data_IF_632231612861
#
_entry.id   IF_632231612861
#
_cell.length_a   1.000
_cell.length_b   1.000
_cell.length_c   1.000
_cell.angle_alpha   90.00
_cell.angle_beta   90.00
_cell.angle_gamma   90.00
#
_symmetry.space_group_name_H-M   'P 1'
#
loop_
_entity.id
_entity.type
_entity.pdbx_description
1 polymer ?
#
# COMPACT_ATOMS: atom_id res chain seq x y z
N UNK A 1 69.86 14.92 -33.34
CA UNK A 1 69.80 14.79 -31.71
C UNK A 1 69.53 15.94 -31.49
N UNK A 2 67.90 16.44 -31.26
CA UNK A 2 67.24 16.19 -30.39
C UNK A 2 65.81 15.43 -30.10
N UNK A 3 65.57 14.56 -30.55
CA UNK A 3 64.03 13.77 -29.96
C UNK A 3 63.23 14.19 -28.78
N UNK A 4 62.06 14.61 -29.01
CA UNK A 4 61.24 15.41 -27.92
C UNK A 4 59.88 14.67 -28.36
N UNK A 5 59.45 13.65 -28.15
CA UNK A 5 58.34 12.74 -28.01
C UNK A 5 57.09 13.79 -27.76
N UNK A 6 55.88 14.45 -28.56
CA UNK A 6 55.15 14.65 -28.05
C UNK A 6 53.95 13.83 -27.95
N UNK A 7 54.20 13.27 -26.43
CA UNK A 7 52.62 12.56 -25.91
C UNK A 7 51.20 13.32 -25.75
N UNK A 8 50.24 13.04 -26.58
CA UNK A 8 49.09 13.77 -26.44
C UNK A 8 49.04 13.10 -25.02
N UNK A 9 48.47 14.21 -24.44
CA UNK A 9 47.44 14.74 -23.31
C UNK A 9 45.92 14.07 -23.53
N UNK A 10 45.31 13.96 -22.97
CA UNK A 10 43.84 13.11 -23.34
C UNK A 10 43.47 14.54 -22.94
N UNK A 11 42.10 15.08 -23.56
CA UNK A 11 41.14 16.39 -23.02
C UNK A 11 40.86 16.78 -21.93
N UNK A 12 41.21 16.96 -20.64
CA UNK A 12 40.60 17.45 -19.74
C UNK A 12 39.23 17.54 -19.95
N UNK A 13 38.23 16.41 -19.49
CA UNK A 13 36.62 16.35 -19.34
C UNK A 13 36.58 17.88 -19.10
N UNK A 14 35.71 18.57 -19.89
CA UNK A 14 35.06 19.85 -20.15
C UNK A 14 33.87 19.52 -18.99
N UNK A 15 33.81 19.79 -17.45
CA UNK A 15 32.51 20.19 -17.04
C UNK A 15 31.80 20.74 -17.72
N UNK A 16 30.61 19.90 -18.65
CA UNK A 16 29.40 20.21 -19.35
C UNK A 16 28.42 20.33 -18.25
N UNK A 17 28.32 21.50 -17.52
CA UNK A 17 26.89 21.91 -17.03
C UNK A 17 26.09 21.24 -17.50
N UNK A 18 24.83 20.44 -17.31
CA UNK A 18 23.86 20.09 -17.93
C UNK A 18 23.20 18.83 -18.20
N UNK A 19 22.80 18.27 -17.25
CA UNK A 19 22.49 16.91 -17.59
C UNK A 19 21.70 15.90 -16.18
N UNK A 20 20.85 16.12 -15.73
CA UNK A 20 20.00 14.89 -14.68
C UNK A 20 20.09 14.77 -13.93
N UNK A 21 19.93 14.98 -12.53
CA UNK A 21 19.50 14.93 -11.30
C UNK A 21 19.29 13.66 -11.00
N UNK A 22 19.64 12.93 -12.10
CA UNK A 22 19.31 11.00 -11.36
C UNK A 22 20.11 10.54 -10.04
N UNK A 23 19.58 10.46 -9.21
CA UNK A 23 20.09 10.37 -7.87
C UNK A 23 21.00 8.92 -8.09
N UNK A 24 22.71 9.27 -7.92
CA UNK A 24 23.51 8.32 -7.84
C UNK A 24 23.38 6.87 -6.97
N UNK A 25 22.37 6.95 -6.09
CA UNK A 25 22.10 5.57 -5.60
C UNK A 25 20.67 5.02 -6.34
N UNK A 26 19.69 5.74 -6.59
CA UNK A 26 18.85 5.45 -8.22
C UNK A 26 19.39 4.67 -9.13
N UNK A 27 20.89 5.05 -9.71
CA UNK A 27 21.59 4.36 -10.57
C UNK A 27 21.78 3.74 -10.50
N UNK A 28 22.61 3.46 -8.97
CA UNK A 28 23.29 2.44 -8.44
C UNK A 28 22.20 1.58 -8.31
N UNK A 29 21.46 1.47 -7.68
CA UNK A 29 20.35 0.08 -7.52
C UNK A 29 19.67 -0.14 -8.95
N UNK A 30 19.60 0.31 -9.94
CA UNK A 30 18.98 0.25 -11.38
C UNK A 30 20.04 -0.69 -11.81
N UNK A 31 21.24 -0.33 -11.88
CA UNK A 31 22.62 -0.94 -12.00
C UNK A 31 22.73 -2.38 -11.60
N UNK A 32 22.02 -2.57 -10.06
CA UNK A 32 22.62 -3.41 -9.73
C UNK A 32 21.36 -4.74 -9.63
N UNK A 33 20.02 -4.32 -10.33
CA UNK A 33 19.22 -4.80 -10.65
C UNK A 33 19.39 -5.48 -11.87
N UNK A 34 20.13 -5.19 -13.08
CA UNK A 34 20.22 -5.69 -14.06
C UNK A 34 20.56 -6.90 -14.54
N UNK A 35 21.45 -7.57 -13.60
CA UNK A 35 22.30 -9.27 -13.99
C UNK A 35 20.93 -10.23 -13.17
N UNK A 36 20.10 -9.54 -11.91
CA UNK A 36 19.61 -10.37 -11.80
C UNK A 36 18.03 -10.06 -12.49
N UNK A 37 17.60 -9.16 -13.25
CA UNK A 37 16.45 -9.42 -14.14
C UNK A 37 16.85 -10.31 -15.33
N UNK A 38 18.23 -10.19 -15.73
CA UNK A 38 18.52 -10.99 -16.72
C UNK A 38 19.27 -12.43 -16.38
N UNK A 39 18.99 -12.60 -15.13
CA UNK A 39 18.46 -14.72 -14.34
C UNK A 39 17.37 -14.83 -14.62
N UNK A 40 16.67 -13.75 -14.13
CA UNK A 40 15.21 -14.55 -14.08
C UNK A 40 14.50 -14.57 -15.57
N UNK A 41 14.96 -13.58 -16.33
CA UNK A 41 14.87 -13.83 -18.04
C UNK A 41 15.54 -15.06 -18.18
N UNK A 42 16.91 -15.46 -18.24
CA UNK A 42 17.34 -16.56 -18.64
C UNK A 42 16.60 -18.00 -17.96
N UNK A 43 16.07 -17.76 -16.75
CA UNK A 43 15.33 -19.11 -16.08
C UNK A 43 14.16 -19.32 -16.34
N UNK A 44 13.01 -17.88 -17.58
CA UNK A 44 12.06 -18.47 -18.02
C UNK A 44 12.51 -19.40 -19.58
N UNK A 45 13.46 -19.14 -20.18
CA UNK A 45 13.66 -19.79 -21.12
C UNK A 45 13.61 -21.35 -20.88
N UNK A 46 13.93 -21.98 -19.77
CA UNK A 46 14.14 -23.65 -19.42
C UNK A 46 12.97 -23.30 -18.28
N UNK A 47 11.80 -23.08 -18.56
CA UNK A 47 10.78 -23.22 -18.09
C UNK A 47 9.48 -24.77 -18.40
N UNK A 48 10.27 -25.64 -17.33
CA UNK A 48 10.04 -26.65 -17.61
C UNK A 48 8.83 -26.83 -16.66
N UNK A 49 7.65 -25.91 -16.48
CA UNK A 49 6.75 -25.63 -15.89
C UNK A 49 5.22 -26.10 -15.87
N UNK A 50 4.95 -27.60 -16.43
CA UNK A 50 3.69 -27.78 -17.14
C UNK A 50 2.46 -27.46 -15.58
N UNK A 51 1.64 -25.98 -16.47
CA UNK A 51 0.30 -25.93 -15.57
C UNK A 51 -0.46 -26.77 -15.80
N UNK A 52 -0.27 -28.11 -14.65
CA UNK A 52 -1.50 -28.99 -14.60
C UNK A 52 -2.33 -28.16 -13.44
N UNK A 53 -3.99 -27.29 -14.89
CA UNK A 53 -4.72 -26.71 -14.18
C UNK A 53 -5.93 -28.18 -14.18
N UNK A 54 -5.90 -28.23 -12.69
CA UNK A 54 -6.75 -29.72 -12.65
C UNK A 54 -8.53 -28.90 -12.34
N UNK A 55 -9.00 -28.93 -13.04
CA UNK A 55 -10.04 -28.52 -13.26
C UNK A 55 -11.29 -29.65 -12.81
N UNK A 56 -11.75 -29.27 -11.38
CA UNK A 56 -12.56 -29.98 -10.10
C UNK A 56 -14.23 -29.36 -10.83
N UNK A 57 -14.84 -30.08 -11.81
CA UNK A 57 -16.27 -29.61 -12.33
C UNK A 57 -17.24 -29.82 -11.05
N UNK A 58 -17.55 -29.17 -10.54
CA UNK A 58 -18.79 -29.03 -9.88
C UNK A 58 -20.30 -28.40 -10.26
N UNK A 59 -20.93 -29.72 -10.64
CA UNK A 59 -22.56 -29.33 -11.00
C UNK A 59 -22.87 -28.04 -10.15
N UNK A 60 -23.72 -27.22 -11.22
CA UNK A 60 -24.50 -26.22 -10.80
C UNK A 60 -25.76 -26.51 -9.86
N UNK A 61 -26.57 -25.78 -9.19
CA UNK A 61 -27.94 -26.02 -8.27
C UNK A 61 -28.91 -25.54 -9.43
N UNK A 62 -29.93 -26.49 -9.60
CA UNK A 62 -30.98 -26.04 -10.32
C UNK A 62 -31.90 -24.63 -9.95
N UNK A 63 -32.28 -23.96 -10.60
CA UNK A 63 -33.57 -22.94 -10.50
C UNK A 63 -34.62 -23.32 -10.35
N UNK A 64 -35.37 -22.85 -9.18
CA UNK A 64 -36.63 -23.06 -9.50
C UNK A 64 -37.39 -21.67 -9.24
N UNK A 65 -38.33 -21.32 -9.89
CA UNK A 65 -38.67 -19.79 -9.42
C UNK A 65 -39.91 -20.45 -8.99
N UNK A 66 -40.65 -19.52 -8.24
CA UNK A 66 -41.99 -19.46 -7.68
C UNK A 66 -41.81 -18.98 -6.78
N UNK A 67 -42.61 -16.98 -6.27
CA UNK A 67 -43.33 -16.71 -5.32
C UNK A 67 -44.22 -17.62 -5.13
N UNK A 68 -44.01 -17.30 -3.21
CA UNK A 68 -45.52 -17.16 -2.66
C UNK A 68 -45.22 -17.58 -1.03
N UNK A 69 -45.88 -16.35 -0.17
CA UNK A 69 -46.60 -16.67 0.79
C UNK A 69 -46.08 -17.07 2.47
N UNK A 70 -45.87 -16.85 3.66
CA UNK A 70 -46.51 -17.02 4.64
C UNK A 70 -45.60 -18.10 5.78
N UNK A 71 -45.43 -17.54 7.15
CA UNK A 71 -45.24 -17.84 8.69
C UNK A 71 -45.24 -19.28 8.37
N UNK A 72 -44.28 -19.63 10.03
CA UNK A 72 -44.04 -19.87 11.13
C UNK A 72 -42.63 -20.32 11.45
N UNK A 73 -41.88 -20.43 12.74
CA UNK A 73 -41.41 -21.07 13.30
C UNK A 73 -41.22 -22.52 13.81
N UNK A 74 -40.48 -23.11 14.47
CA UNK A 74 -39.31 -23.72 14.71
C UNK A 74 -39.64 -24.85 14.94
N UNK A 75 -38.14 -25.63 14.54
CA UNK A 75 -38.17 -27.05 15.08
C UNK A 75 -36.95 -27.83 14.89
N UNK A 76 -36.16 -28.33 15.88
CA UNK A 76 -35.11 -29.65 15.89
C UNK A 76 -34.03 -30.45 15.15
N UNK A 77 -32.62 -29.99 16.12
CA UNK A 77 -31.86 -31.18 16.48
C UNK A 77 -32.08 -32.66 15.33
N UNK A 78 -30.81 -33.08 15.14
CA UNK A 78 -30.43 -34.67 15.21
C UNK A 78 -29.07 -34.30 14.69
N UNK A 79 -28.17 -34.94 15.61
CA UNK A 79 -27.71 -35.66 16.60
C UNK A 79 -26.98 -36.95 15.74
N UNK A 80 -25.95 -37.17 15.62
CA UNK A 80 -24.69 -38.03 16.02
C UNK A 80 -24.96 -39.50 15.14
N UNK A 81 -23.98 -40.07 14.22
CA UNK A 81 -23.51 -41.36 14.19
C UNK A 81 -22.42 -41.68 14.23
N UNK A 82 -21.75 -42.18 15.49
CA UNK A 82 -20.99 -43.51 15.63
C UNK A 82 -21.43 -44.54 15.34
N UNK A 83 -21.21 -45.98 14.56
CA UNK A 83 -21.26 -47.08 14.78
C UNK A 83 -20.37 -48.30 14.30
N UNK A 84 -20.33 -48.57 15.87
CA UNK A 84 -19.35 -50.34 15.90
C UNK A 84 -20.11 -51.40 15.52
N UNK A 85 -19.42 -52.22 14.69
CA UNK A 85 -20.16 -53.19 14.63
C UNK A 85 -20.35 -54.48 15.42
N UNK A 86 -21.67 -55.04 16.00
CA UNK A 86 -21.89 -56.42 16.25
C UNK A 86 -23.52 -56.81 16.22
N UNK A 87 -23.37 -58.19 15.93
CA UNK A 87 -24.16 -59.38 16.15
C UNK A 87 -25.57 -59.51 15.23
N UNK A 88 -25.44 -60.30 15.04
CA UNK A 88 -26.67 -61.09 14.33
C UNK A 88 -27.60 -62.50 14.66
N UNK A 89 -28.79 -62.83 15.26
CA UNK A 89 -28.78 -63.87 15.91
C UNK A 89 -29.75 -64.64 15.13
N UNK A 90 -29.48 -65.49 15.50
CA UNK A 90 -30.44 -67.06 15.62
C UNK A 90 -31.51 -67.10 15.00
N UNK A 91 -31.93 -68.69 14.26
CA UNK A 91 -33.02 -69.18 14.27
C UNK A 91 -32.96 -70.31 14.47
N UNK A 92 -33.51 -71.26 14.95
CA UNK A 92 -34.33 -72.59 15.12
C UNK A 92 -33.50 -74.24 15.15
N UNK A 93 -33.16 -74.51 16.19
CA UNK A 93 -33.71 -75.61 16.33
C UNK A 93 -33.76 -77.14 15.52
N UNK A 94 -33.65 -78.36 16.20
CA UNK A 94 -32.72 -79.36 16.98
C UNK A 94 -32.35 -80.51 16.40
N UNK A 95 -31.43 -81.05 17.46
CA UNK A 95 -31.16 -82.91 17.44
C UNK A 95 -30.32 -83.28 16.67
N UNK A 96 -29.04 -83.54 17.22
CA UNK A 96 -28.35 -84.84 17.45
C UNK A 96 -27.15 -85.48 18.44
N UNK A 97 -27.44 -86.03 19.36
CA UNK A 97 -26.63 -86.56 19.84
C UNK A 97 -25.74 -87.48 19.71
N UNK A 98 -24.29 -87.42 20.57
CA UNK A 98 -23.01 -87.73 20.42
C UNK A 98 -22.01 -87.45 21.30
N UNK A 99 -21.58 -87.16 22.36
CA UNK A 99 -21.30 -88.42 23.23
C UNK A 99 -19.92 -87.80 23.50
N UNK A 100 -18.59 -88.25 24.64
CA UNK A 100 -17.64 -87.90 25.04
C UNK A 100 -16.05 -88.14 24.53
N UNK A 101 -15.65 -87.59 24.79
CA UNK A 101 -13.66 -87.68 24.15
C UNK A 101 -13.05 -87.22 25.26
N UNK A 102 -12.91 -87.96 26.44
CA UNK A 102 -11.54 -87.54 26.95
C UNK A 102 -10.23 -87.14 26.48
N UNK A 103 -9.77 -86.09 27.48
CA UNK A 103 -8.12 -85.75 28.00
C UNK A 103 -7.10 -86.58 27.14
N UNK A 104 -5.91 -86.19 26.46
CA UNK A 104 -4.51 -86.08 26.69
C UNK A 104 -3.93 -84.60 26.52
N UNK A 105 -2.84 -84.63 27.44
CA UNK A 105 -1.48 -83.57 27.20
C UNK A 105 -0.72 -84.75 27.20
N UNK A 106 0.00 -84.53 25.57
CA UNK A 106 1.15 -85.33 25.43
C UNK A 106 2.41 -84.70 25.79
N UNK A 107 3.27 -85.67 27.31
CA UNK A 107 4.47 -85.50 27.66
C UNK A 107 5.49 -85.48 26.74
N UNK A 108 6.41 -84.74 26.99
CA UNK A 108 7.84 -84.66 26.27
C UNK A 108 8.25 -86.20 26.35
N UNK A 109 9.74 -86.08 25.53
CA UNK A 109 10.51 -87.65 24.91
C UNK A 109 11.60 -87.31 24.32
N UNK A 110 12.62 -87.30 25.00
CA UNK A 110 14.36 -87.53 24.44
C UNK A 110 15.27 -86.78 24.13
N UNK A 111 16.41 -86.38 24.22
CA UNK A 111 17.58 -86.59 23.95
C UNK A 111 18.21 -84.60 24.49
N UNK A 112 18.64 -84.90 25.62
CA UNK A 112 20.19 -84.55 25.69
C UNK A 112 21.31 -83.38 25.13
N UNK A 113 21.24 -82.36 25.90
CA UNK A 113 21.47 -80.80 25.52
C UNK A 113 21.12 -79.85 24.46
N UNK A 114 20.02 -79.98 24.04
CA UNK A 114 18.64 -79.46 23.46
C UNK A 114 18.26 -78.26 24.29
N UNK A 115 17.33 -78.48 24.93
CA UNK A 115 16.95 -77.27 25.81
C UNK A 115 17.94 -75.82 26.61
N UNK A 116 19.24 -76.33 26.58
CA UNK A 116 20.01 -75.63 26.78
C UNK A 116 20.46 -74.90 26.05
N UNK A 117 20.69 -74.99 24.77
CA UNK A 117 20.81 -74.07 23.47
C UNK A 117 19.66 -73.04 23.11
N UNK A 118 18.61 -73.99 23.06
CA UNK A 118 17.48 -73.28 22.44
C UNK A 118 17.44 -72.10 23.62
N UNK A 119 17.49 -72.44 25.24
CA UNK A 119 17.49 -71.57 26.51
C UNK A 119 18.52 -70.14 25.47
N UNK A 120 19.49 -70.69 25.57
CA UNK A 120 20.98 -69.55 25.02
C UNK A 120 20.39 -68.80 24.11
N UNK A 121 20.17 -69.19 23.09
CA UNK A 121 19.43 -68.76 21.32
C UNK A 121 18.32 -67.43 21.95
N UNK A 122 17.33 -68.14 22.63
CA UNK A 122 16.14 -67.33 22.69
C UNK A 122 16.44 -66.11 24.03
N UNK A 123 17.33 -66.52 24.64
CA UNK A 123 18.03 -65.71 25.73
C UNK A 123 19.06 -64.15 24.86
N UNK A 124 19.63 -64.67 23.49
CA UNK A 124 20.30 -63.68 22.75
C UNK A 124 19.32 -62.94 21.90
N UNK A 125 18.37 -63.34 21.46
CA UNK A 125 17.33 -62.62 20.82
C UNK A 125 16.74 -61.74 21.85
N UNK A 126 15.94 -62.12 22.71
CA UNK A 126 15.70 -60.97 23.65
C UNK A 126 16.62 -59.82 23.83
N UNK A 127 17.95 -59.89 24.20
CA UNK A 127 19.21 -59.28 24.33
C UNK A 127 19.12 -58.08 23.28
N UNK A 128 18.84 -59.14 21.97
CA UNK A 128 18.80 -58.40 20.59
C UNK A 128 17.63 -57.48 20.53
N UNK A 129 16.15 -58.08 20.58
CA UNK A 129 15.47 -57.23 20.70
C UNK A 129 15.58 -55.96 21.72
N UNK A 130 15.69 -56.34 22.84
CA UNK A 130 15.93 -55.14 24.00
C UNK A 130 16.80 -53.73 23.60
N UNK A 131 18.13 -54.34 22.95
CA UNK A 131 18.95 -53.47 21.98
C UNK A 131 18.02 -52.68 21.16
N UNK A 132 17.45 -53.08 19.98
CA UNK A 132 16.92 -52.69 18.85
C UNK A 132 15.85 -51.66 19.52
N UNK A 133 14.96 -51.91 20.72
CA UNK A 133 14.11 -51.30 21.31
C UNK A 133 14.23 -50.16 21.64
N UNK A 134 15.36 -49.91 22.37
CA UNK A 134 16.33 -48.80 22.86
C UNK A 134 16.87 -47.70 21.68
N UNK A 135 17.30 -48.33 20.87
CA UNK A 135 17.39 -47.75 19.61
C UNK A 135 16.68 -46.95 18.86
N UNK A 136 15.02 -47.48 18.70
CA UNK A 136 13.84 -46.96 18.49
C UNK A 136 13.34 -46.09 19.40
N UNK A 137 13.73 -46.31 20.28
CA UNK A 137 13.12 -45.41 21.59
C UNK A 137 13.70 -43.92 21.52
N UNK A 138 15.36 -44.57 21.35
CA UNK A 138 16.04 -43.18 21.30
C UNK A 138 15.33 -42.40 19.93
N UNK A 139 15.58 -42.77 18.89
CA UNK A 139 14.92 -42.47 17.88
C UNK A 139 13.75 -41.50 17.52
N UNK A 140 12.57 -42.15 18.72
CA UNK A 140 11.63 -41.72 19.20
C UNK A 140 11.75 -40.38 19.86
N UNK A 141 12.70 -40.31 20.58
CA UNK A 141 12.99 -39.23 21.27
C UNK A 141 13.53 -38.21 20.44
N UNK A 142 14.51 -38.49 19.17
CA UNK A 142 14.69 -37.46 18.72
C UNK A 142 13.95 -36.84 17.33
N UNK A 143 12.83 -37.81 17.51
CA UNK A 143 11.96 -37.01 16.37
C UNK A 143 11.11 -36.25 17.24
N UNK A 144 10.38 -36.66 18.34
CA UNK A 144 9.86 -35.98 18.94
C UNK A 144 10.30 -34.50 19.38
N UNK A 145 11.46 -34.31 19.51
CA UNK A 145 12.28 -33.00 19.76
C UNK A 145 12.57 -32.47 18.70
N UNK A 146 12.49 -32.81 17.24
CA UNK A 146 12.12 -32.35 16.01
C UNK A 146 10.91 -31.66 15.47
N UNK A 147 9.94 -32.39 16.25
CA UNK A 147 8.43 -31.87 15.91
C UNK A 147 8.17 -30.85 16.44
N UNK A 148 8.82 -30.57 18.17
CA UNK A 148 9.05 -29.30 19.13
C UNK A 148 9.49 -28.29 18.63
N UNK A 149 10.55 -28.40 18.37
CA UNK A 149 11.35 -27.24 17.10
C UNK A 149 10.57 -27.03 16.38
N UNK A 150 9.97 -27.84 15.45
CA UNK A 150 9.29 -27.52 13.70
C UNK A 150 7.60 -26.62 14.36
N UNK A 151 7.28 -27.32 15.72
CA UNK A 151 6.53 -26.20 16.28
C UNK A 151 6.90 -24.85 16.59
N UNK A 152 8.07 -24.60 17.29
CA UNK A 152 8.45 -23.53 17.71
C UNK A 152 8.82 -22.31 16.16
N UNK A 153 8.95 -23.62 15.35
CA UNK A 153 9.52 -22.52 13.75
C UNK A 153 7.92 -22.39 12.73
N UNK A 154 7.12 -22.90 13.33
CA UNK A 154 5.44 -22.28 12.74
C UNK A 154 4.97 -21.21 13.89
N UNK A 155 5.37 -21.19 14.87
CA UNK A 155 5.04 -19.99 16.27
C UNK A 155 5.45 -18.53 15.24
N UNK A 156 6.81 -19.18 15.02
CA UNK A 156 7.96 -17.38 14.40
C UNK A 156 7.48 -17.33 12.62
N UNK A 157 7.25 -18.26 12.11
CA UNK A 157 6.63 -18.47 10.85
C UNK A 157 5.26 -16.80 11.09
N UNK A 158 4.45 -18.02 11.49
CA UNK A 158 2.94 -16.94 12.01
C UNK A 158 2.93 -15.41 12.65
N UNK A 159 4.21 -15.09 13.64
CA UNK A 159 4.56 -13.62 13.92
C UNK A 159 5.40 -13.07 13.00
N UNK A 160 5.68 -13.76 11.54
CA UNK A 160 6.09 -12.88 10.58
C UNK A 160 4.95 -12.57 10.03
N UNK A 161 4.31 -13.25 9.74
CA UNK A 161 3.20 -13.22 8.49
C UNK A 161 2.26 -11.86 9.21
N UNK A 162 2.12 -11.92 10.86
CA UNK A 162 1.25 -11.11 11.22
C UNK A 162 2.27 -9.43 10.85
N UNK A 163 3.43 -9.66 11.27
CA UNK A 163 4.04 -8.40 11.15
C UNK A 163 4.18 -7.88 9.62
N UNK A 164 4.33 -8.94 8.42
CA UNK A 164 3.91 -8.78 7.19
C UNK A 164 2.78 -7.76 6.91
N UNK A 165 1.33 -8.52 7.43
CA UNK A 165 0.05 -7.95 7.40
C UNK A 165 0.18 -6.06 8.22
N UNK A 166 0.78 -5.90 8.97
CA UNK A 166 0.86 -5.01 9.67
C UNK A 166 1.73 -4.31 8.48
N UNK A 167 2.63 -4.28 8.49
CA UNK A 167 3.71 -3.61 7.32
C UNK A 167 2.84 -3.38 6.29
N UNK A 168 2.01 -4.23 5.84
CA UNK A 168 1.27 -3.69 4.55
C UNK A 168 -0.10 -2.92 4.62
N UNK A 169 -0.43 -2.85 6.21
CA UNK A 169 -1.27 -2.44 6.12
C UNK A 169 -0.87 -0.68 6.61
N UNK A 170 0.23 -0.56 7.35
CA UNK A 170 1.12 0.99 6.99
C UNK A 170 1.52 1.34 5.61
N UNK A 171 1.48 0.33 4.73
CA UNK A 171 2.19 1.11 3.79
C UNK A 171 0.75 1.73 2.98
N UNK A 172 -0.17 0.60 2.80
CA UNK A 172 -1.47 1.47 2.20
C UNK A 172 -2.63 2.87 3.28
N UNK A 173 -1.96 2.72 4.47
CA UNK A 173 -2.45 4.18 5.59
C UNK A 173 -1.74 5.02 4.17
N UNK A 174 -0.47 5.19 4.24
CA UNK A 174 0.56 6.42 4.07
C UNK A 174 0.86 6.63 2.98
N UNK A 175 0.02 5.28 1.80
CA UNK A 175 -0.18 5.76 0.37
C UNK A 175 -1.96 6.03 0.40
N UNK A 176 -2.82 6.38 1.08
CA UNK A 176 -3.75 7.14 1.23
C UNK A 176 -3.43 8.35 1.75
N UNK A 177 -2.83 8.66 2.57
CA UNK A 177 -2.61 9.94 2.84
C UNK A 177 -1.67 10.73 1.96
N UNK A 178 -0.65 10.25 1.21
CA UNK A 178 0.02 10.80 -0.08
C UNK A 178 -0.82 11.15 -1.39
N UNK A 179 -1.62 10.35 -0.94
CA UNK A 179 -2.92 10.87 -2.50
C UNK A 179 -3.53 11.89 -2.56
N UNK A 180 -4.12 11.68 -0.87
CA UNK A 180 -5.24 12.81 -0.14
C UNK A 180 -4.24 14.15 -0.22
N UNK A 181 -3.36 14.10 -0.06
CA UNK A 181 -1.94 15.09 -0.06
C UNK A 181 -1.99 15.66 -1.59
N UNK A 182 -1.42 15.21 -2.69
CA UNK A 182 -1.52 15.76 -3.45
C UNK A 182 -2.71 16.55 -4.35
N UNK A 183 -3.91 15.44 -4.08
CA UNK A 183 -5.48 16.24 -4.09
C UNK A 183 -5.29 17.66 -3.43
N UNK A 184 -5.24 17.46 -2.43
CA UNK A 184 -5.08 19.36 -1.77
C UNK A 184 -3.85 20.25 -2.38
N UNK A 185 -3.03 19.94 -2.38
CA UNK A 185 -1.84 20.30 -3.39
C UNK A 185 -2.37 21.09 -4.93
N UNK A 186 -2.90 19.77 -5.47
CA UNK A 186 -3.85 20.13 -6.97
C UNK A 186 -4.45 21.59 -6.88
N UNK A 187 -5.67 21.27 -5.61
CA UNK A 187 -6.43 22.02 -5.36
C UNK A 187 -5.86 23.85 -5.07
N UNK A 188 -4.85 23.99 -4.69
CA UNK A 188 -4.42 24.90 -4.14
C UNK A 188 -3.55 25.42 -5.08
N UNK A 189 -2.89 24.48 -6.07
CA UNK A 189 -2.28 25.25 -7.01
C UNK A 189 -3.24 26.00 -7.93
N UNK A 190 -4.75 25.18 -8.53
CA UNK A 190 -5.89 25.63 -8.95
C UNK A 190 -6.06 27.14 -8.68
N UNK A 191 -6.19 26.93 -7.03
CA UNK A 191 -6.53 28.46 -6.29
C UNK A 191 -5.60 29.28 -6.62
N UNK A 192 -4.72 29.15 -6.57
CA UNK A 192 -2.89 30.26 -7.24
C UNK A 192 -3.30 30.67 -8.34
N UNK A 193 -3.47 29.82 -9.64
CA UNK A 193 -3.66 30.55 -11.19
C UNK A 193 -5.43 30.90 -10.98
N UNK A 194 -6.00 30.83 -10.64
CA UNK A 194 -6.96 31.45 -10.49
C UNK A 194 -6.86 33.01 -10.13
N UNK A 195 -5.84 32.77 -8.94
CA UNK A 195 -5.95 34.55 -8.55
C UNK A 195 -5.04 35.00 -9.06
N UNK A 196 -3.84 34.40 -9.28
CA UNK A 196 -3.03 35.55 -10.27
C UNK A 196 -3.78 36.11 -11.82
N UNK A 197 -4.75 35.14 -12.52
CA UNK A 197 -5.20 35.43 -13.44
C UNK A 197 -6.68 36.89 -12.60
N UNK A 198 -7.05 36.78 -12.03
CA UNK A 198 -7.78 37.96 -11.38
C UNK A 198 -6.59 38.81 -11.07
N UNK A 199 -5.51 39.25 -10.60
CA UNK A 199 -4.09 40.13 -10.07
C UNK A 199 -4.56 40.54 -12.37
N UNK A 200 -3.70 39.58 -12.85
CA UNK A 200 -3.56 40.10 -14.08
C UNK A 200 -4.72 40.66 -14.57
N UNK A 201 -5.87 40.40 -14.79
CA UNK A 201 -7.31 41.21 -14.88
C UNK A 201 -7.38 42.35 -14.62
N UNK A 202 -6.91 42.33 -13.26
CA UNK A 202 -7.11 43.94 -12.58
C UNK A 202 -6.24 44.86 -12.75
N UNK A 203 -5.02 44.35 -12.69
CA UNK A 203 -3.43 45.03 -13.18
C UNK A 203 -4.05 45.41 -14.64
N UNK A 204 -4.65 44.79 -15.91
CA UNK A 204 -4.67 45.36 -17.12
C UNK A 204 -6.01 46.88 -16.87
N UNK A 205 -6.98 46.35 -15.97
CA UNK A 205 -7.83 47.49 -15.69
C UNK A 205 -7.27 48.65 -14.87
N UNK A 206 -6.46 48.61 -14.33
CA UNK A 206 -5.49 49.86 -13.80
C UNK A 206 -4.94 50.75 -14.61
N UNK A 207 -4.08 49.60 -15.43
CA UNK A 207 -3.48 50.58 -16.70
C UNK A 207 -4.54 50.80 -17.87
N UNK A 208 -5.72 50.93 -18.01
CA UNK A 208 -6.57 51.22 -18.87
C UNK A 208 -7.04 52.38 -18.27
N UNK A 209 -7.46 52.76 -16.86
CA UNK A 209 -8.07 53.38 -16.47
C UNK A 209 -6.94 54.91 -16.42
N UNK A 210 -5.67 54.49 -15.97
CA UNK A 210 -4.45 55.32 -15.68
C UNK A 210 -4.44 55.98 -17.44
N UNK A 211 -4.93 54.91 -18.50
CA UNK A 211 -4.77 55.85 -19.74
C UNK A 211 -5.79 56.82 -20.12
N UNK A 212 -7.17 56.52 -19.39
CA UNK A 212 -8.07 57.50 -19.51
C UNK A 212 -8.30 58.27 -18.22
N UNK A 213 -7.56 58.56 -17.23
CA UNK A 213 -7.10 59.68 -16.49
C UNK A 213 -5.91 60.40 -17.23
N UNK A 214 -5.06 60.22 -18.30
CA UNK A 214 -4.55 60.73 -19.02
C UNK A 214 -4.90 61.54 -19.91
N UNK A 215 -5.67 60.64 -20.51
CA UNK A 215 -6.44 61.62 -21.73
C UNK A 215 -7.23 62.73 -21.35
N UNK A 216 -8.18 62.20 -20.43
CA UNK A 216 -8.74 63.19 -19.92
C UNK A 216 -7.85 64.55 -19.44
N UNK A 217 -6.41 64.46 -18.49
CA UNK A 217 -5.47 65.02 -18.14
C UNK A 217 -5.41 66.28 -19.55
N UNK A 218 -4.89 65.79 -20.52
CA UNK A 218 -4.71 66.22 -21.95
C UNK A 218 -6.00 67.29 -22.53
N UNK A 219 -7.16 66.80 -22.04
CA UNK A 219 -8.59 67.36 -22.58
C UNK A 219 -9.01 68.45 -21.80
N UNK A 220 -8.72 68.27 -20.59
CA UNK A 220 -8.31 69.45 -19.91
C UNK A 220 -7.74 70.56 -19.59
N UNK A 221 -6.27 70.22 -19.67
CA UNK A 221 -5.28 70.93 -19.99
C UNK A 221 -5.42 72.00 -21.40
N UNK A 222 -6.38 71.50 -22.58
CA UNK A 222 -6.39 71.76 -23.97
C UNK A 222 -7.88 72.89 -23.75
N UNK A 223 -8.61 72.94 -22.68
CA UNK A 223 -9.97 73.25 -21.95
C UNK A 223 -9.31 74.56 -21.36
N UNK A 224 -8.66 74.26 -20.38
CA UNK A 224 -7.99 75.25 -19.98
C UNK A 224 -6.85 76.48 -20.24
N UNK A 225 -6.05 76.40 -21.19
CA UNK A 225 -5.73 76.85 -22.15
C UNK A 225 -6.57 77.85 -23.42
N UNK A 226 -7.61 77.51 -23.60
CA UNK A 226 -8.77 77.70 -24.35
C UNK A 226 -9.44 79.18 -23.18
N UNK A 227 -9.53 78.71 -22.39
CA UNK A 227 -10.26 79.70 -21.16
C UNK A 227 -9.10 80.54 -21.08
N UNK A 228 -7.56 80.49 -20.55
CA UNK A 228 -6.49 81.27 -20.82
C UNK A 228 -6.93 82.37 -21.70
N UNK A 229 -6.54 81.96 -23.09
CA UNK A 229 -6.99 82.33 -23.85
C UNK A 229 -8.54 83.48 -24.24
N UNK A 230 -9.08 82.94 -23.89
CA UNK A 230 -10.23 83.69 -23.78
C UNK A 230 -9.92 85.06 -22.44
N UNK A 231 -9.55 84.72 -21.65
CA UNK A 231 -9.25 85.81 -20.90
C UNK A 231 -8.50 86.87 -20.80
N UNK A 232 -7.24 86.88 -21.62
CA UNK A 232 -6.10 87.41 -22.20
C UNK A 232 -6.76 88.12 -23.00
N UNK A 233 -7.79 87.49 -24.36
CA UNK A 233 -8.51 88.47 -24.95
C UNK A 233 -9.90 89.67 -24.43
N UNK A 234 -9.96 89.25 -23.03
CA UNK A 234 -11.07 90.22 -22.67
C UNK A 234 -10.33 91.38 -21.52
N UNK A 235 -8.77 91.05 -21.03
CA UNK A 235 -8.29 91.90 -20.24
C UNK A 235 -7.60 92.67 -21.48
N UNK A 236 -7.46 92.50 -22.61
CA UNK A 236 -6.63 93.36 -23.92
C UNK A 236 -7.68 95.03 -24.01
N UNK A 237 -9.27 94.49 -23.35
CA UNK A 237 -10.21 95.80 -23.71
C UNK A 237 -10.76 96.68 -22.52
N UNK A 238 -10.02 97.64 -21.55
CA UNK A 238 -10.11 97.81 -20.60
C UNK A 238 -9.55 99.42 -21.07
N UNK A 239 -10.02 100.29 -21.86
CA UNK A 239 -9.97 101.28 -21.42
C UNK A 239 -10.28 101.90 -19.77
N UNK A 240 -9.64 102.39 -18.80
CA UNK A 240 -9.35 103.38 -17.72
C UNK A 240 -10.86 103.49 -17.28
N UNK A 241 -11.19 103.02 -16.06
CA UNK A 241 -11.87 103.52 -15.58
C UNK A 241 -11.95 102.54 -13.94
N UNK A 242 -11.69 102.24 -12.81
CA UNK A 242 -11.65 102.47 -11.52
C UNK A 242 -12.26 101.36 -10.91
N UNK A 243 -11.23 100.74 -9.97
CA UNK A 243 -11.52 99.40 -8.95
C UNK A 243 -12.57 100.04 -7.82
N UNK A 244 -13.26 99.03 -7.35
CA UNK A 244 -13.01 98.95 -6.03
C UNK A 244 -12.97 97.18 -5.92
N UNK A 245 -11.98 96.79 -5.21
CA UNK A 245 -11.83 95.56 -3.80
C UNK A 245 -13.43 95.18 -3.36
N UNK A 246 -13.46 94.05 -3.59
CA UNK A 246 -14.03 92.90 -2.60
C UNK A 246 -13.67 91.28 -2.25
N UNK A 247 -12.97 91.33 -1.19
CA UNK A 247 -12.41 90.30 -0.53
C UNK A 247 -13.83 89.38 0.19
N UNK A 248 -13.50 88.57 0.63
CA UNK A 248 -13.77 87.45 1.19
C UNK A 248 -15.13 86.74 0.51
N UNK A 249 -14.76 85.36 -0.19
CA UNK A 249 -15.44 84.17 -0.08
C UNK A 249 -14.95 83.21 0.96
N UNK A 250 -16.10 82.55 1.53
CA UNK A 250 -15.88 82.06 3.14
C UNK A 250 -14.77 80.66 2.68
N UNK A 251 -14.62 80.60 3.61
CA UNK A 251 -13.34 79.32 3.50
C UNK A 251 -14.36 78.07 3.78
N UNK A 252 -15.03 77.28 3.03
CA UNK A 252 -15.88 76.00 3.69
C UNK A 252 -14.77 75.18 3.58
N UNK A 253 -13.95 75.07 5.17
CA UNK A 253 -13.28 73.90 5.62
C UNK A 253 -14.11 72.93 6.23
N UNK A 254 -14.59 72.40 5.01
CA UNK A 254 -15.58 71.19 5.81
C UNK A 254 -14.60 70.02 6.40
N UNK A 255 -15.30 70.26 7.43
CA UNK A 255 -14.53 68.94 9.01
C UNK A 255 -15.07 67.64 8.38
N UNK A 256 -13.85 66.75 7.87
CA UNK A 256 -13.86 65.35 8.03
C UNK A 256 -13.49 64.50 9.34
N UNK A 257 -14.54 64.27 10.11
CA UNK A 257 -14.27 63.65 11.37
C UNK A 257 -13.74 62.18 10.92
N UNK A 258 -12.41 61.47 11.11
CA UNK A 258 -12.41 60.19 11.36
C UNK A 258 -11.66 59.54 11.87
N UNK A 259 -12.06 58.96 13.81
CA UNK A 259 -11.96 58.30 14.31
C UNK A 259 -12.81 57.10 14.31
N UNK A 260 -12.47 55.84 14.98
CA UNK A 260 -11.15 54.74 14.21
C UNK A 260 -11.98 53.35 13.74
N UNK A 261 -11.14 52.71 12.87
CA UNK A 261 -11.53 51.38 12.72
C UNK A 261 -10.27 50.31 13.54
N UNK A 262 -10.81 50.04 14.49
CA UNK A 262 -10.14 49.20 15.56
C UNK A 262 -10.21 47.27 14.50
N UNK A 263 -9.56 46.66 14.16
CA UNK A 263 -9.47 45.30 13.74
C UNK A 263 -8.27 44.85 14.55
N UNK A 264 -8.50 44.01 15.55
CA UNK A 264 -7.90 42.84 16.34
C UNK A 264 -7.82 42.10 15.31
N UNK A 265 -6.63 41.00 14.98
CA UNK A 265 -6.40 39.46 14.72
C UNK A 265 -6.04 39.12 15.59
N UNK A 266 -6.76 37.67 16.14
CA UNK A 266 -5.90 36.74 16.86
C UNK A 266 -5.03 35.93 15.86
N UNK A 267 -4.04 35.72 15.86
CA UNK A 267 -2.84 34.71 15.80
C UNK A 267 -2.76 33.86 17.04
#
# INVERSE_FOLDING_TARGET
MHDRSHKPQPPEAGEGAGGGNVDRVLFKNLVEMVPLVESLMDRRVNSAYSRRTSLVYTPAPPKKASELESVKLPQSVSAKKRRDPGDVSKKSTPDSNGDNGLVVPLSLSGAENKPKDDVAGLREQVDYLQKKLLEKEEALRSAESLVTEMNAAYATIDELRRLVSDKEALIRSTNSQLHDAKIMLADKQASVEKLEWEVKMSNKKVEDLQGDVSNMGFEISSLMAFFDKISENLSGDSYDDTVPSSYELEAIQSTVSMHPWSNVWPV
#
